data_IF_422638404724
#
_entry.id   IF_422638404724
#
_cell.length_a   1.000
_cell.length_b   1.000
_cell.length_c   1.000
_cell.angle_alpha   90.00
_cell.angle_beta   90.00
_cell.angle_gamma   90.00
#
_symmetry.space_group_name_H-M   'P 1'
#
loop_
_entity.id
_entity.type
_entity.pdbx_description
1 polymer ?
#
# COMPACT_ATOMS: atom_id res chain seq x y z
N UNK A 1 -1.74 -17.37 1.34
CA UNK A 1 -1.82 -15.81 2.14
C UNK A 1 -3.46 -15.84 1.21
N UNK A 2 -4.55 -15.55 2.41
CA UNK A 2 -6.08 -14.63 1.65
C UNK A 2 -6.50 -14.00 2.89
N UNK A 3 -7.17 -12.54 2.41
CA UNK A 3 -7.52 -12.07 3.17
C UNK A 3 -9.80 -11.64 3.24
N UNK A 4 -9.80 -11.33 4.22
CA UNK A 4 -11.19 -10.86 4.31
C UNK A 4 -11.41 -9.72 4.50
N UNK A 5 -12.90 -9.18 4.80
CA UNK A 5 -13.29 -8.24 5.16
C UNK A 5 -12.95 -7.43 6.38
N UNK A 6 -12.41 -8.29 7.35
CA UNK A 6 -12.02 -7.77 8.56
C UNK A 6 -10.40 -7.82 8.51
N UNK A 7 -9.80 -8.61 7.50
CA UNK A 7 -8.73 -8.49 7.59
C UNK A 7 -7.92 -8.36 6.12
N UNK A 8 -8.21 -7.44 5.43
CA UNK A 8 -7.59 -7.54 3.85
C UNK A 8 -7.09 -7.88 2.91
N UNK A 9 -6.11 -8.59 2.64
CA UNK A 9 -4.94 -8.35 1.85
C UNK A 9 -4.62 -7.12 1.29
N UNK A 10 -3.36 -6.88 1.41
CA UNK A 10 -2.73 -5.69 0.58
C UNK A 10 -1.70 -5.94 -0.82
N UNK A 11 -1.99 -6.16 -1.63
CA UNK A 11 -1.00 -6.49 -2.51
C UNK A 11 -0.34 -4.90 -3.07
N UNK A 12 1.20 -5.38 -3.11
CA UNK A 12 1.78 -4.25 -3.56
C UNK A 12 2.57 -4.38 -5.33
N UNK A 13 2.62 -3.33 -5.97
CA UNK A 13 3.26 -3.72 -6.97
C UNK A 13 4.12 -2.78 -7.55
N UNK A 14 5.31 -3.11 -7.87
CA UNK A 14 6.40 -2.40 -8.28
C UNK A 14 6.91 -2.03 -10.07
N UNK A 15 7.09 -1.47 -10.08
CA UNK A 15 7.88 -0.86 -11.98
C UNK A 15 8.82 -0.01 -10.84
N UNK A 16 9.63 0.21 -12.29
CA UNK A 16 10.85 0.99 -11.72
C UNK A 16 10.88 2.47 -11.51
N UNK A 17 9.56 3.02 -11.96
CA UNK A 17 9.34 4.02 -11.64
C UNK A 17 8.23 4.48 -10.20
N UNK A 18 7.02 3.66 -10.02
CA UNK A 18 6.24 3.43 -9.59
C UNK A 18 5.96 2.63 -8.78
N UNK A 19 5.04 2.76 -8.21
CA UNK A 19 4.25 1.90 -6.72
C UNK A 19 2.88 1.75 -7.25
N UNK A 20 2.51 0.85 -6.79
CA UNK A 20 0.58 0.43 -6.72
C UNK A 20 0.91 -0.45 -5.46
N UNK A 21 -0.55 -0.03 -5.23
CA UNK A 21 -1.35 -0.93 -3.94
C UNK A 21 -3.11 -1.19 -3.98
N UNK A 22 -3.26 -2.58 -3.67
CA UNK A 22 -4.70 -2.63 -3.46
C UNK A 22 -4.88 -3.31 -2.38
N UNK A 23 -5.91 -3.24 -1.63
CA UNK A 23 -6.63 -3.84 -0.62
C UNK A 23 -7.97 -5.15 -0.90
N UNK A 24 -7.37 -6.29 -1.16
CA UNK A 24 -8.78 -6.92 -2.18
C UNK A 24 -9.10 -7.72 -0.55
N UNK A 25 -10.53 -8.37 -0.60
CA UNK A 25 -11.05 -9.03 0.02
C UNK A 25 -11.36 -10.51 -0.63
N UNK A 26 -10.51 -11.69 -0.25
CA UNK A 26 -10.44 -12.22 -1.28
C UNK A 26 -11.94 -13.47 -0.91
N UNK A 27 -12.12 -13.35 0.51
CA UNK A 27 -13.45 -13.93 0.23
C UNK A 27 -15.03 -13.49 -0.48
N UNK A 28 -14.87 -12.24 -0.99
CA UNK A 28 -15.81 -11.58 -1.34
C UNK A 28 -15.75 -11.40 -3.15
N UNK A 29 -14.29 -11.92 -3.38
CA UNK A 29 -13.45 -11.67 -5.15
C UNK A 29 -13.87 -9.83 -4.61
N UNK A 30 -13.00 -9.15 -4.04
CA UNK A 30 -13.66 -7.69 -4.10
C UNK A 30 -12.56 -6.88 -3.70
N UNK A 31 -11.90 -5.62 -4.91
CA UNK A 31 -11.31 -4.61 -4.61
C UNK A 31 -11.46 -3.58 -3.57
N UNK A 32 -11.53 -3.28 -2.39
CA UNK A 32 -11.76 -2.66 -1.60
C UNK A 32 -11.30 -0.96 -1.72
N UNK A 33 -10.06 -0.88 -2.04
CA UNK A 33 -9.29 -0.28 -2.07
C UNK A 33 -8.21 -0.23 -3.03
N UNK A 34 -7.82 0.93 -3.63
CA UNK A 34 -6.84 0.56 -4.47
C UNK A 34 -6.03 2.40 -4.53
N UNK A 35 -4.77 2.35 -4.57
CA UNK A 35 -3.92 3.71 -4.68
C UNK A 35 -2.94 3.66 -5.42
N UNK A 36 -2.21 4.72 -6.53
CA UNK A 36 -0.96 4.03 -7.41
C UNK A 36 -0.34 5.30 -7.10
N UNK A 37 0.98 5.52 -7.09
CA UNK A 37 1.78 6.93 -7.66
C UNK A 37 1.29 7.48 -8.96
N UNK A 38 0.92 6.96 -9.68
CA UNK A 38 0.43 7.65 -11.05
C UNK A 38 -0.73 8.18 -10.81
N UNK A 39 -1.53 8.09 -9.85
CA UNK A 39 -2.46 9.34 -9.31
C UNK A 39 -2.28 10.42 -9.31
N UNK A 40 -3.24 11.18 -9.85
CA UNK A 40 -2.60 12.56 -9.51
C UNK A 40 -2.82 13.44 -8.61
N UNK A 41 -3.59 12.74 -7.91
CA UNK A 41 -3.31 13.91 -6.92
C UNK A 41 -2.36 12.79 -5.63
N UNK A 42 -1.97 11.79 -5.69
CA UNK A 42 -0.99 11.68 -5.13
C UNK A 42 0.77 11.86 -5.35
N UNK A 43 0.65 12.15 -6.90
CA UNK A 43 1.86 12.30 -7.74
C UNK A 43 2.23 13.70 -7.56
N UNK A 44 1.51 14.38 -7.01
CA UNK A 44 1.66 15.98 -6.72
C UNK A 44 2.66 16.26 -5.44
N UNK A 45 2.11 15.22 -4.32
CA UNK A 45 2.58 15.10 -3.12
C UNK A 45 4.33 14.11 -3.25
N UNK A 46 4.74 13.85 -4.48
CA UNK A 46 5.64 13.03 -4.56
C UNK A 46 6.80 13.52 -5.69
N UNK A 47 8.30 14.24 -4.68
CA UNK A 47 9.08 14.27 -6.07
C UNK A 47 9.61 13.55 -6.93
N UNK A 48 9.67 12.15 -6.50
CA UNK A 48 10.36 10.83 -7.18
C UNK A 48 9.84 9.59 -6.82
N UNK A 49 9.15 8.95 -7.70
CA UNK A 49 8.09 7.82 -6.97
C UNK A 49 8.64 6.77 -6.85
N UNK A 50 9.78 6.33 -7.53
CA UNK A 50 10.56 5.20 -8.34
C UNK A 50 12.26 5.23 -6.46
N UNK A 51 11.96 6.35 -5.66
CA UNK A 51 13.04 6.02 -4.79
C UNK A 51 12.07 5.76 -3.45
N UNK A 52 13.37 5.35 -2.25
CA UNK A 52 12.90 4.75 -1.04
C UNK A 52 11.96 5.67 -0.15
N UNK A 53 12.44 7.38 -0.38
CA UNK A 53 11.50 8.29 -0.25
C UNK A 53 10.07 8.96 -0.24
N UNK A 54 10.33 8.52 -2.15
CA UNK A 54 8.76 8.53 -2.23
C UNK A 54 7.80 7.44 -1.91
N UNK A 55 8.68 6.20 -1.66
CA UNK A 55 7.83 5.07 -1.06
C UNK A 55 6.87 5.05 0.26
N UNK A 56 8.37 5.95 1.28
CA UNK A 56 7.37 6.14 2.70
C UNK A 56 6.44 7.14 2.17
N UNK A 57 6.49 8.46 1.81
CA UNK A 57 5.32 9.08 1.78
C UNK A 57 4.49 8.65 0.89
N UNK A 58 4.43 7.52 -0.32
CA UNK A 58 3.41 7.08 -0.60
C UNK A 58 2.43 5.91 0.19
N UNK A 59 3.17 5.20 1.22
CA UNK A 59 2.81 4.64 2.59
C UNK A 59 1.80 5.31 3.12
N UNK A 60 2.61 6.65 3.61
CA UNK A 60 2.05 7.76 4.45
C UNK A 60 0.29 8.06 3.94
N UNK A 61 0.73 8.08 2.65
CA UNK A 61 -0.66 8.48 2.17
C UNK A 61 -2.00 7.82 2.17
N UNK A 62 -1.10 6.71 1.95
CA UNK A 62 -2.09 5.55 1.72
C UNK A 62 -2.52 4.65 2.87
N UNK A 63 -2.05 4.91 3.64
CA UNK A 63 -2.45 4.60 5.33
C UNK A 63 -3.07 5.16 5.56
N UNK A 64 -3.36 6.55 5.55
CA UNK A 64 -4.01 7.88 5.66
C UNK A 64 -6.18 7.36 5.07
N UNK A 65 -5.64 6.95 3.92
CA UNK A 65 -6.90 6.71 2.59
C UNK A 65 -7.26 5.64 3.29
N UNK A 66 -6.22 4.14 3.64
CA UNK A 66 -6.89 3.23 4.19
C UNK A 66 -7.97 3.39 5.58
N UNK A 67 -6.93 4.35 5.99
CA UNK A 67 -8.27 4.29 7.88
C UNK A 67 -8.89 4.91 7.57
N UNK A 68 -9.70 6.11 6.44
CA UNK A 68 -10.34 6.57 5.65
C UNK A 68 -11.73 6.05 5.71
N UNK A 69 -11.29 4.76 5.12
CA UNK A 69 -12.00 3.94 4.38
C UNK A 69 -12.71 2.64 5.59
N UNK A 70 -11.60 3.04 6.81
CA UNK A 70 -12.27 1.85 8.23
C UNK A 70 -11.10 0.55 8.04
N UNK A 71 -10.40 0.54 7.14
CA UNK A 71 -9.05 -0.34 6.69
C UNK A 71 -7.51 0.08 7.84
N UNK A 72 -8.02 -0.88 8.80
CA UNK A 72 -7.39 -0.98 9.84
C UNK A 72 -6.16 -2.24 10.49
N UNK A 73 -6.61 -3.23 10.07
CA UNK A 73 -5.84 -4.43 9.53
C UNK A 73 -5.40 -5.08 8.74
N UNK A 74 -4.33 -5.33 7.63
CA UNK A 74 -4.16 -6.10 6.50
C UNK A 74 -3.60 -7.48 6.57
N UNK A 75 -3.46 -8.19 5.81
CA UNK A 75 -2.37 -9.22 5.64
C UNK A 75 -1.72 -8.60 4.49
N UNK A 76 -0.01 -8.19 4.59
CA UNK A 76 0.94 -7.50 3.33
C UNK A 76 1.66 -8.86 2.98
N UNK A 77 1.08 -8.82 1.48
CA UNK A 77 1.43 -9.14 0.81
C UNK A 77 1.62 -8.76 0.04
N UNK A 78 3.33 -9.56 -0.37
CA UNK A 78 4.73 -8.28 -1.14
C UNK A 78 4.91 -8.82 -2.85
N UNK A 79 3.71 -9.72 -3.41
CA UNK A 79 4.07 -10.58 -4.01
C UNK A 79 4.84 -10.84 -5.00
N UNK A 80 5.29 -11.43 -3.92
CA UNK A 80 7.07 -12.47 -4.13
C UNK A 80 8.27 -11.59 -4.25
N UNK A 81 8.46 -10.08 -4.29
CA UNK A 81 8.92 -8.70 -3.67
C UNK A 81 9.99 -9.21 -2.80
N UNK A 82 11.04 -9.40 -2.91
CA UNK A 82 12.14 -8.93 -1.53
C UNK A 82 11.45 -7.86 -0.81
N UNK A 83 11.73 -8.31 1.21
CA UNK A 83 11.12 -7.02 2.12
C UNK A 83 12.54 -6.18 2.04
N UNK A 84 12.76 -5.37 0.78
CA UNK A 84 13.84 -4.26 1.16
C UNK A 84 13.37 -3.66 0.45
N UNK A 85 14.56 -2.00 0.83
CA UNK A 85 14.10 -1.05 -0.39
C UNK A 85 12.88 -0.58 -0.05
N UNK A 86 12.21 -0.12 -1.27
CA UNK A 86 10.94 0.41 -1.53
C UNK A 86 9.94 0.15 -0.49
N UNK A 87 9.91 -1.11 -0.79
CA UNK A 87 8.99 -2.50 -0.31
C UNK A 87 8.90 -2.48 1.18
N UNK A 88 10.17 -2.36 1.27
CA UNK A 88 10.16 -2.35 3.21
C UNK A 88 9.64 -1.10 3.90
N UNK A 89 10.20 0.34 3.16
CA UNK A 89 9.98 2.00 3.47
C UNK A 89 8.55 2.03 3.27
N UNK A 90 7.78 1.14 2.51
CA UNK A 90 6.43 1.61 1.92
C UNK A 90 5.64 0.73 3.29
N UNK A 91 6.30 -0.30 3.58
CA UNK A 91 5.35 -0.96 4.31
C UNK A 91 5.54 -0.56 6.15
N UNK A 92 6.55 -0.11 6.44
CA UNK A 92 6.94 0.52 7.66
C UNK A 92 5.81 2.15 8.00
N UNK A 93 5.58 2.53 6.52
CA UNK A 93 5.53 3.75 6.82
C UNK A 93 3.67 3.48 6.83
N UNK A 94 3.13 2.74 6.15
CA UNK A 94 2.09 2.27 6.73
C UNK A 94 1.75 1.54 7.95
N UNK A 95 2.62 1.02 8.36
CA UNK A 95 2.95 0.04 9.97
C UNK A 95 2.84 1.97 11.31
N UNK A 96 3.38 2.82 10.35
CA UNK A 96 3.53 4.21 11.22
C UNK A 96 2.71 4.78 11.31
N UNK A 97 1.62 4.60 10.17
CA UNK A 97 0.69 5.50 10.08
C UNK A 97 -0.71 4.70 10.79
N UNK A 98 -0.42 3.65 11.12
CA UNK A 98 -1.73 2.78 12.15
C UNK A 98 -2.13 1.45 11.59
N UNK A 99 -1.99 1.10 10.59
CA UNK A 99 -2.48 -0.43 9.96
C UNK A 99 -1.59 -1.59 10.37
N UNK A 100 -1.99 -2.37 11.10
CA UNK A 100 -1.58 -3.49 11.73
C UNK A 100 -1.04 -4.40 10.65
N UNK A 101 -0.10 -4.84 10.87
CA UNK A 101 0.30 -6.53 10.12
C UNK A 101 1.81 -7.26 10.67
#
# INVERSE_FOLDING_TARGET
MRGSAEKPRLIIKRSLKNLSAEVVDDTGNKTLFSLSSLNKEVKQKLAAAGNIKSAQTFGEIFSQKAKEKGITKIIFDRAGYLYHGRIKAFADALRKGGLEF
#
